data_IF_342202546295
#
_entry.id   IF_342202546295
#
_cell.length_a   1.000
_cell.length_b   1.000
_cell.length_c   1.000
_cell.angle_alpha   90.00
_cell.angle_beta   90.00
_cell.angle_gamma   90.00
#
_symmetry.space_group_name_H-M   'P 1'
#
loop_
_entity.id
_entity.type
_entity.pdbx_description
1 polymer ?
#
# COMPACT_ATOMS: atom_id res chain seq x y z
N UNK A 1 42.06 -8.95 51.94
CA UNK A 1 40.41 -9.11 51.63
C UNK A 1 39.72 -7.63 50.94
N UNK A 2 38.90 -8.23 49.78
CA UNK A 2 38.76 -7.09 49.12
C UNK A 2 37.23 -7.02 48.81
N UNK A 3 36.58 -5.75 49.45
CA UNK A 3 35.21 -5.77 48.90
C UNK A 3 33.89 -6.41 47.76
N UNK A 4 35.02 -7.09 47.22
CA UNK A 4 34.13 -7.05 45.89
C UNK A 4 33.71 -8.82 46.03
N UNK A 5 34.31 -9.59 47.03
CA UNK A 5 34.40 -11.00 46.94
C UNK A 5 32.67 -11.49 47.45
N UNK A 6 32.03 -10.32 48.69
CA UNK A 6 30.92 -10.32 49.24
C UNK A 6 29.52 -10.63 48.57
N UNK A 7 29.89 -9.85 47.61
CA UNK A 7 28.68 -9.53 46.56
C UNK A 7 28.28 -10.33 45.66
N UNK A 8 29.09 -11.76 45.66
CA UNK A 8 28.53 -12.81 45.03
C UNK A 8 28.20 -14.02 45.85
N UNK A 9 28.22 -13.89 46.91
CA UNK A 9 27.93 -14.86 47.97
C UNK A 9 26.27 -15.12 48.44
N UNK A 10 25.38 -13.91 48.41
CA UNK A 10 24.01 -13.72 48.56
C UNK A 10 22.50 -13.84 47.51
N UNK A 11 23.18 -14.49 46.08
CA UNK A 11 22.17 -15.18 44.83
C UNK A 11 21.88 -16.29 44.86
N UNK A 12 22.17 -17.46 45.19
CA UNK A 12 21.48 -18.25 45.08
C UNK A 12 20.24 -18.70 45.59
N UNK A 13 19.41 -17.81 46.74
CA UNK A 13 18.78 -18.28 47.55
C UNK A 13 17.12 -18.14 47.52
N UNK A 14 16.96 -17.82 45.95
CA UNK A 14 15.67 -17.32 45.47
C UNK A 14 15.08 -18.97 44.33
N UNK A 15 15.61 -19.99 44.23
CA UNK A 15 16.20 -21.04 43.79
C UNK A 15 15.31 -22.45 44.31
N UNK A 16 14.18 -22.15 44.96
CA UNK A 16 13.90 -23.10 45.95
C UNK A 16 12.81 -23.13 46.89
N UNK A 17 11.43 -22.65 45.90
CA UNK A 17 9.95 -22.76 46.16
C UNK A 17 9.30 -23.16 45.13
N UNK A 18 8.43 -24.19 45.29
CA UNK A 18 7.41 -25.02 44.58
C UNK A 18 7.87 -26.34 43.41
N UNK A 19 8.74 -26.89 43.56
CA UNK A 19 8.14 -28.27 43.08
C UNK A 19 7.01 -28.71 43.10
N UNK A 20 5.66 -28.91 42.52
CA UNK A 20 4.63 -28.96 42.63
C UNK A 20 4.05 -29.83 41.42
N UNK A 21 4.46 -31.45 41.44
CA UNK A 21 3.81 -32.09 39.95
C UNK A 21 2.33 -32.12 40.58
N UNK A 22 1.73 -32.18 40.03
CA UNK A 22 0.02 -32.02 40.03
C UNK A 22 -0.57 -33.15 38.44
N UNK A 23 -0.72 -34.28 39.31
CA UNK A 23 -1.06 -35.31 38.15
C UNK A 23 -2.63 -35.04 37.86
N UNK A 24 -2.71 -35.32 36.24
CA UNK A 24 -4.05 -35.82 35.60
C UNK A 24 -4.83 -33.95 34.73
N UNK A 25 -5.68 -34.92 33.37
CA UNK A 25 -5.93 -35.89 32.71
C UNK A 25 -5.95 -35.80 31.33
N UNK A 26 -5.71 -36.71 30.67
CA UNK A 26 -5.51 -36.94 29.05
C UNK A 26 -7.28 -36.53 29.12
N UNK A 27 -7.82 -35.90 27.97
CA UNK A 27 -9.11 -34.99 27.82
C UNK A 27 -9.07 -35.25 26.30
N UNK A 28 -9.75 -35.94 25.60
CA UNK A 28 -9.92 -35.89 23.86
C UNK A 28 -11.17 -34.77 23.16
N UNK A 29 -10.15 -34.07 22.92
CA UNK A 29 -11.25 -32.69 21.99
C UNK A 29 -10.22 -31.99 21.14
N UNK A 30 -10.59 -31.77 20.04
CA UNK A 30 -10.98 -30.69 18.89
C UNK A 30 -10.00 -29.45 18.35
N UNK A 31 -9.90 -29.93 17.65
CA UNK A 31 -9.13 -29.17 16.61
C UNK A 31 -10.26 -27.52 16.64
N UNK A 32 -9.14 -26.81 16.30
CA UNK A 32 -9.42 -25.42 16.04
C UNK A 32 -8.11 -24.57 15.84
N UNK A 33 -7.37 -25.14 15.05
CA UNK A 33 -7.00 -23.93 14.39
C UNK A 33 -7.20 -23.19 13.62
N UNK A 34 -7.72 -21.76 14.26
CA UNK A 34 -8.60 -21.08 13.83
C UNK A 34 -7.34 -20.33 12.58
N UNK A 35 -7.52 -20.62 11.51
CA UNK A 35 -7.16 -20.31 10.53
C UNK A 35 -8.01 -18.96 10.37
N UNK A 36 -7.51 -17.71 10.83
CA UNK A 36 -8.01 -16.55 10.88
C UNK A 36 -7.68 -16.06 9.18
N UNK A 37 -8.69 -16.13 8.11
CA UNK A 37 -8.44 -15.37 7.37
C UNK A 37 -7.70 -14.08 6.84
N UNK A 38 -6.62 -14.34 6.82
CA UNK A 38 -5.66 -13.32 6.90
C UNK A 38 -6.72 -12.12 5.04
N UNK A 39 -7.68 -12.01 5.42
CA UNK A 39 -8.36 -10.41 4.70
C UNK A 39 -7.08 -9.56 4.55
N UNK A 40 -6.58 -9.69 3.40
CA UNK A 40 -5.77 -8.12 3.15
C UNK A 40 -6.26 -7.08 1.99
N UNK A 41 -6.12 -5.98 3.06
CA UNK A 41 -6.64 -4.72 2.67
C UNK A 41 -5.82 -4.03 1.43
N UNK A 42 -6.57 -3.83 0.09
CA UNK A 42 -5.44 -3.24 -0.61
C UNK A 42 -6.07 -1.95 -0.70
N UNK A 43 -4.77 -1.03 -1.00
CA UNK A 43 -5.23 0.17 -0.96
C UNK A 43 -4.30 0.86 -2.84
N UNK A 44 -4.63 0.99 -4.05
CA UNK A 44 -3.67 1.86 -4.82
C UNK A 44 -4.05 3.43 -4.95
N UNK A 45 -3.17 3.28 -4.95
CA UNK A 45 -3.22 5.72 -4.90
C UNK A 45 -1.83 5.89 -5.51
N UNK A 46 -2.01 7.26 -6.09
CA UNK A 46 -1.46 8.09 -6.71
C UNK A 46 -1.81 9.21 -6.47
N UNK A 47 -0.86 10.16 -7.25
CA UNK A 47 -1.03 12.15 -7.65
C UNK A 47 -1.19 12.43 -8.84
N UNK A 48 -1.95 13.46 -8.99
CA UNK A 48 -2.13 14.32 -10.32
C UNK A 48 -1.32 15.50 -9.60
N UNK A 49 -0.71 15.76 -10.59
CA UNK A 49 -0.34 17.61 -10.39
C UNK A 49 -0.29 18.71 -12.22
N UNK A 50 0.26 19.62 -11.77
CA UNK A 50 -0.38 20.26 -12.60
C UNK A 50 1.35 20.71 -13.02
N UNK A 51 2.22 20.23 -13.87
CA UNK A 51 3.13 21.35 -14.35
C UNK A 51 2.64 22.66 -15.54
N UNK A 52 3.18 22.98 -14.66
CA UNK A 52 3.29 24.79 -14.79
C UNK A 52 4.39 24.86 -16.15
N UNK A 53 5.46 24.03 -15.98
CA UNK A 53 6.61 24.44 -17.02
C UNK A 53 6.70 23.27 -18.27
N UNK A 54 5.78 22.34 -18.14
CA UNK A 54 5.43 21.42 -19.07
C UNK A 54 6.63 20.80 -19.46
N UNK A 55 7.76 20.41 -18.50
CA UNK A 55 9.16 19.74 -18.71
C UNK A 55 8.80 17.94 -18.24
N UNK A 56 7.26 17.55 -18.15
CA UNK A 56 7.23 16.16 -17.60
C UNK A 56 7.26 16.09 -16.46
N UNK A 57 8.18 16.94 -15.58
CA UNK A 57 8.50 16.22 -14.27
C UNK A 57 7.60 17.33 -13.10
N UNK A 58 8.06 16.94 -12.04
CA UNK A 58 7.67 18.08 -10.87
C UNK A 58 8.34 19.06 -10.51
N UNK A 59 8.14 19.91 -11.00
CA UNK A 59 9.07 21.19 -10.66
C UNK A 59 8.84 21.90 -9.36
N UNK A 60 9.55 23.35 -9.51
CA UNK A 60 9.16 24.46 -8.24
C UNK A 60 8.01 25.01 -8.32
N UNK A 61 7.73 24.86 -9.59
CA UNK A 61 6.09 25.61 -9.94
C UNK A 61 4.82 24.40 -10.26
N UNK A 62 5.64 23.29 -10.01
CA UNK A 62 4.23 22.39 -9.70
C UNK A 62 3.75 22.40 -8.80
N UNK A 63 2.57 22.69 -9.02
CA UNK A 63 1.16 22.17 -7.94
C UNK A 63 0.50 20.95 -7.96
N UNK A 64 -0.11 20.05 -6.64
CA UNK A 64 -1.06 19.06 -6.68
C UNK A 64 -2.03 19.55 -7.65
N UNK A 65 -3.03 19.33 -7.84
CA UNK A 65 -4.01 19.38 -8.81
C UNK A 65 -5.18 18.56 -7.95
N UNK A 66 -6.05 19.33 -7.62
CA UNK A 66 -7.46 19.04 -6.72
C UNK A 66 -8.64 19.07 -7.83
N UNK A 67 -9.14 17.74 -7.56
CA UNK A 67 -10.45 17.69 -8.61
C UNK A 67 -10.40 16.91 -9.77
N UNK A 68 -8.99 16.85 -10.16
CA UNK A 68 -8.89 15.94 -11.62
C UNK A 68 -9.39 14.80 -11.38
N UNK A 69 -9.92 14.38 -12.61
CA UNK A 69 -10.58 13.06 -12.72
C UNK A 69 -9.53 11.99 -13.19
N UNK A 70 -9.65 10.61 -12.67
CA UNK A 70 -8.37 9.55 -12.99
C UNK A 70 -9.54 8.25 -13.26
N UNK A 71 -9.41 7.28 -14.17
CA UNK A 71 -9.52 6.03 -14.54
C UNK A 71 -8.39 5.51 -13.80
N UNK A 72 -8.73 4.37 -12.86
CA UNK A 72 -7.76 3.28 -12.40
C UNK A 72 -8.38 1.75 -12.73
N UNK A 73 -7.67 1.32 -13.48
CA UNK A 73 -7.55 0.19 -14.01
C UNK A 73 -7.16 -0.97 -13.63
N UNK A 74 -7.42 -1.70 -12.58
CA UNK A 74 -6.55 -3.27 -11.94
C UNK A 74 -7.04 -4.39 -12.37
N UNK A 75 -5.83 -5.05 -12.37
CA UNK A 75 -5.93 -6.88 -12.69
C UNK A 75 -5.41 -7.56 -11.77
N UNK A 76 -5.97 -8.39 -11.16
CA UNK A 76 -5.57 -8.98 -9.98
C UNK A 76 -5.52 -10.74 -10.62
N UNK A 77 -4.80 -11.49 -10.35
CA UNK A 77 -4.60 -12.97 -10.60
C UNK A 77 -5.17 -13.61 -9.02
N UNK A 78 -6.03 -14.33 -8.60
CA UNK A 78 -6.96 -14.78 -7.96
C UNK A 78 -6.41 -16.65 -8.26
N UNK A 79 -5.30 -17.44 -7.36
CA UNK A 79 -5.29 -18.37 -7.68
C UNK A 79 -6.30 -19.11 -6.22
N UNK A 80 -7.30 -19.94 -6.78
CA UNK A 80 -7.90 -20.32 -5.88
C UNK A 80 -7.32 -21.98 -6.36
N UNK A 81 -7.56 -22.93 -5.11
CA UNK A 81 -7.39 -24.49 -5.13
C UNK A 81 -7.78 -25.19 -6.16
N UNK A 82 -8.48 -24.50 -7.13
CA UNK A 82 -9.47 -24.99 -7.96
C UNK A 82 -9.05 -24.53 -9.46
N UNK A 83 -9.09 -22.70 -9.38
CA UNK A 83 -9.31 -22.65 -10.23
C UNK A 83 -8.25 -20.92 -10.80
N UNK A 84 -7.72 -20.93 -11.45
CA UNK A 84 -6.41 -19.49 -11.60
C UNK A 84 -7.77 -17.95 -12.14
N UNK A 85 -8.53 -18.09 -11.39
CA UNK A 85 -9.50 -16.56 -11.94
C UNK A 85 -8.72 -15.18 -11.71
N UNK A 86 -8.66 -14.47 -12.87
CA UNK A 86 -8.58 -13.01 -12.85
C UNK A 86 -9.91 -12.45 -12.29
N UNK A 87 -9.49 -11.48 -11.89
CA UNK A 87 -10.29 -10.36 -11.59
C UNK A 87 -9.95 -8.88 -11.66
N UNK A 88 -10.74 -7.94 -12.67
CA UNK A 88 -10.68 -6.63 -12.81
C UNK A 88 -11.87 -5.64 -12.01
N UNK A 89 -10.55 -4.58 -11.44
CA UNK A 89 -11.78 -3.81 -10.56
C UNK A 89 -11.37 -2.04 -11.55
N UNK A 90 -12.50 -1.79 -12.21
CA UNK A 90 -12.25 -0.44 -12.40
C UNK A 90 -13.45 0.29 -11.86
N UNK A 91 -12.72 1.88 -11.95
CA UNK A 91 -13.36 2.98 -10.85
C UNK A 91 -12.82 4.03 -12.00
N UNK A 92 -14.35 5.29 -11.44
CA UNK A 92 -13.21 6.44 -11.40
C UNK A 92 -13.05 7.15 -10.87
N UNK A 93 -11.96 7.99 -10.37
CA UNK A 93 -12.02 8.42 -9.11
C UNK A 93 -11.17 9.94 -9.00
N UNK A 94 -11.54 10.89 -8.32
CA UNK A 94 -11.01 12.21 -8.20
C UNK A 94 -10.29 12.64 -7.24
N UNK A 95 -8.91 13.37 -7.35
CA UNK A 95 -7.92 13.47 -6.15
C UNK A 95 -8.58 14.43 -5.43
N UNK A 96 -8.31 14.42 -3.94
CA UNK A 96 -8.77 15.07 -3.29
C UNK A 96 -7.75 16.67 -2.68
N UNK A 97 -7.63 17.30 -2.08
CA UNK A 97 -6.96 18.59 -1.92
C UNK A 97 -5.31 18.51 -1.85
N UNK A 98 -4.82 17.57 -1.85
CA UNK A 98 -3.10 17.28 -2.18
C UNK A 98 -2.95 16.52 -3.30
N UNK A 99 -3.97 16.79 -4.17
CA UNK A 99 -4.17 15.66 -5.66
C UNK A 99 -3.55 14.36 -5.69
N UNK A 100 -4.00 13.67 -4.37
CA UNK A 100 -4.10 12.56 -4.38
C UNK A 100 -5.24 11.71 -4.39
N UNK A 101 -5.30 10.66 -5.46
CA UNK A 101 -6.43 9.91 -5.47
C UNK A 101 -6.15 8.67 -5.10
N UNK A 102 -6.84 7.79 -4.81
CA UNK A 102 -7.40 6.43 -4.14
C UNK A 102 -8.39 5.38 -4.45
N UNK A 103 -7.50 3.89 -4.72
CA UNK A 103 -8.82 2.91 -4.81
C UNK A 103 -8.77 2.14 -3.45
N UNK A 104 -10.02 1.91 -2.62
CA UNK A 104 -9.96 1.18 -1.48
C UNK A 104 -10.41 -0.53 -2.80
N UNK A 105 -9.64 -1.11 -2.54
CA UNK A 105 -10.57 -3.06 -3.19
C UNK A 105 -10.49 -3.56 -2.02
N UNK A 106 -11.99 -4.24 -1.63
CA UNK A 106 -12.44 -4.93 -0.53
C UNK A 106 -11.19 -6.37 -0.63
N UNK A 107 -11.26 -7.14 0.62
CA UNK A 107 -10.71 -8.33 0.70
C UNK A 107 -11.60 -9.29 -0.02
N UNK A 108 -11.31 -9.63 -1.42
CA UNK A 108 -12.02 -10.83 -2.06
C UNK A 108 -10.98 -12.00 -1.25
N UNK A 109 -11.76 -13.05 -1.07
CA UNK A 109 -11.13 -14.41 -0.68
C UNK A 109 -9.68 -14.75 -1.62
N UNK A 110 -8.64 -15.23 -1.10
CA UNK A 110 -8.10 -15.73 -2.34
C UNK A 110 -6.82 -14.76 -2.95
N UNK A 111 -7.04 -12.82 -2.86
CA UNK A 111 -5.76 -11.89 -2.99
C UNK A 111 -5.13 -11.77 -1.67
N UNK A 112 -3.93 -12.09 -1.60
CA UNK A 112 -2.89 -12.17 -1.11
C UNK A 112 -1.99 -10.66 -1.63
N UNK A 113 -1.37 -10.29 -0.47
CA UNK A 113 -0.19 -9.41 -0.75
C UNK A 113 1.03 -9.23 -1.26
N UNK A 114 1.34 -9.11 -2.40
CA UNK A 114 2.52 -10.01 -3.57
C UNK A 114 3.86 -10.41 -3.09
N UNK A 115 4.38 -10.49 -1.60
CA UNK A 115 5.40 -10.95 -0.85
C UNK A 115 5.57 -11.84 -0.56
N UNK A 116 4.94 -13.00 -0.32
CA UNK A 116 5.16 -14.29 0.26
C UNK A 116 3.75 -15.21 -0.61
N UNK A 117 3.40 -15.46 -1.40
CA UNK A 117 2.22 -16.08 -2.04
C UNK A 117 2.55 -15.94 -3.56
N UNK A 118 2.02 -16.92 -4.38
CA UNK A 118 1.71 -17.14 -5.79
C UNK A 118 0.88 -16.18 -6.54
N UNK A 119 0.51 -15.06 -5.65
CA UNK A 119 -0.88 -14.02 -5.93
C UNK A 119 -0.50 -12.98 -6.10
N UNK A 120 -0.34 -12.49 -7.40
CA UNK A 120 -0.01 -11.12 -7.66
C UNK A 120 -0.45 -10.25 -7.79
N UNK A 121 -0.28 -9.20 -7.55
CA UNK A 121 -1.14 -7.83 -8.19
C UNK A 121 -0.67 -8.10 -9.67
N UNK A 122 -1.55 -8.37 -10.60
CA UNK A 122 -0.93 -8.72 -11.74
C UNK A 122 -0.64 -6.86 -12.50
N UNK A 123 -1.44 -6.32 -12.47
CA UNK A 123 -1.31 -4.52 -12.72
C UNK A 123 -2.52 -3.52 -12.43
N UNK A 124 -2.22 -2.57 -12.39
CA UNK A 124 -2.53 -1.27 -11.68
C UNK A 124 -2.39 -0.05 -12.90
N UNK A 125 -3.36 0.14 -13.75
CA UNK A 125 -3.30 1.60 -13.83
C UNK A 125 -3.86 2.90 -14.09
N UNK A 126 -3.41 4.25 -13.87
CA UNK A 126 -4.08 5.02 -13.96
C UNK A 126 -4.04 5.44 -15.31
N UNK A 127 -5.44 6.76 -15.53
CA UNK A 127 -5.58 7.04 -16.98
C UNK A 127 -6.22 8.42 -16.70
N UNK A 128 -5.57 9.15 -16.86
CA UNK A 128 -6.30 10.34 -17.00
C UNK A 128 -7.31 11.04 -17.81
N UNK A 129 -8.54 11.23 -16.68
CA UNK A 129 -9.86 11.64 -17.41
C UNK A 129 -10.26 13.06 -17.58
N UNK A 130 -9.32 14.13 -16.54
CA UNK A 130 -9.97 15.34 -17.00
C UNK A 130 -9.59 16.27 -15.77
N UNK A 131 -9.58 17.41 -16.32
CA UNK A 131 -8.74 18.39 -15.38
C UNK A 131 -10.16 19.31 -14.52
N UNK A 132 -9.67 19.36 -13.45
CA UNK A 132 -10.69 20.60 -12.64
C UNK A 132 -10.39 22.20 -12.80
N UNK A 133 -9.52 22.41 -13.73
CA UNK A 133 -8.83 23.63 -13.89
C UNK A 133 -8.33 24.11 -15.69
N UNK A 134 -9.18 25.10 -16.47
CA UNK A 134 -9.03 25.47 -17.66
C UNK A 134 -7.52 26.16 -18.04
N UNK A 135 -6.94 25.83 -16.90
CA UNK A 135 -5.54 26.79 -17.22
C UNK A 135 -4.01 25.74 -16.90
N UNK A 136 -4.91 24.61 -16.52
CA UNK A 136 -4.06 23.53 -16.67
C UNK A 136 -5.01 22.13 -17.01
N UNK A 137 -5.13 21.68 -18.17
CA UNK A 137 -6.08 20.97 -18.98
C UNK A 137 -5.14 20.09 -20.14
N UNK A 138 -3.86 20.61 -20.75
CA UNK A 138 -3.61 19.36 -21.70
C UNK A 138 -2.75 18.21 -20.64
N UNK A 139 -3.29 17.18 -21.26
CA UNK A 139 -2.63 15.78 -20.58
C UNK A 139 -1.24 15.96 -20.72
N UNK A 140 -0.13 15.58 -20.03
CA UNK A 140 1.24 15.32 -20.05
C UNK A 140 1.61 14.29 -19.78
N UNK A 141 1.53 13.34 -19.46
CA UNK A 141 2.02 11.79 -18.55
C UNK A 141 0.34 11.73 -18.32
N UNK A 142 -0.02 10.89 -19.70
CA UNK A 142 -1.69 10.55 -19.40
C UNK A 142 -2.11 9.25 -18.72
N UNK A 143 -0.84 8.41 -18.58
CA UNK A 143 -1.25 6.89 -18.31
C UNK A 143 -0.29 6.46 -17.58
N UNK A 144 -0.04 5.83 -16.46
CA UNK A 144 1.35 5.58 -15.46
C UNK A 144 1.77 4.57 -15.99
N UNK A 145 2.77 4.39 -15.97
CA UNK A 145 4.25 3.45 -16.47
C UNK A 145 4.25 2.55 -15.48
N UNK A 146 4.65 2.51 -13.95
CA UNK A 146 4.73 1.76 -13.02
C UNK A 146 4.06 2.09 -11.74
N UNK A 147 4.34 0.09 -10.80
CA UNK A 147 3.51 0.54 -9.95
C UNK A 147 4.76 0.08 -9.04
N UNK A 148 4.73 0.51 -7.73
CA UNK A 148 5.53 -0.01 -6.51
C UNK A 148 4.42 -0.40 -5.19
N UNK A 149 4.87 -1.74 -4.89
CA UNK A 149 4.00 -2.40 -4.22
C UNK A 149 4.66 -2.45 -2.62
N UNK A 150 3.89 -2.35 -1.18
CA UNK A 150 4.20 -2.22 0.08
C UNK A 150 3.52 -2.50 1.17
N UNK A 151 4.00 -4.11 1.50
CA UNK A 151 2.90 -4.98 2.37
C UNK A 151 3.63 -3.97 3.93
N UNK A 152 2.40 -3.90 4.32
CA UNK A 152 2.58 -3.74 5.83
C UNK A 152 2.48 -4.91 6.60
N UNK A 153 3.69 -5.69 6.89
CA UNK A 153 3.77 -6.88 8.13
C UNK A 153 3.00 -7.04 9.25
N UNK A 154 2.48 -5.98 9.95
CA UNK A 154 1.29 -6.00 10.99
C UNK A 154 0.18 -5.69 11.04
N UNK A 155 -0.46 -5.55 9.82
CA UNK A 155 -1.75 -4.64 9.40
C UNK A 155 -2.06 -5.59 8.03
N UNK A 156 -1.89 -6.92 7.45
CA UNK A 156 -2.09 -7.43 6.43
C UNK A 156 -2.59 -5.82 5.11
N UNK A 157 -2.01 -5.31 5.51
CA UNK A 157 -2.35 -4.19 4.36
C UNK A 157 -1.39 -3.71 3.20
N UNK A 158 -2.28 -3.97 2.08
CA UNK A 158 -1.51 -3.62 0.29
C UNK A 158 -1.46 -1.96 0.14
N UNK A 159 0.26 -1.50 0.12
CA UNK A 159 -0.21 -0.35 -0.79
C UNK A 159 0.68 -0.64 -1.86
N UNK A 160 -0.08 -0.10 -3.10
CA UNK A 160 0.30 0.19 -4.26
C UNK A 160 0.34 1.39 -4.63
N UNK A 161 1.68 2.29 -5.27
CA UNK A 161 1.74 3.53 -5.51
C UNK A 161 2.34 3.53 -6.58
N UNK A 162 1.31 4.34 -7.58
CA UNK A 162 1.53 4.55 -8.92
C UNK A 162 2.04 5.57 -9.32
N UNK A 163 3.15 5.74 -10.26
CA UNK A 163 3.36 6.85 -10.61
C UNK A 163 2.46 8.14 -10.74
N UNK A 164 2.99 9.40 -10.73
CA UNK A 164 2.27 10.82 -10.40
C UNK A 164 1.67 10.97 -11.89
N UNK A 165 0.81 11.54 -12.54
CA UNK A 165 0.41 11.79 -13.88
C UNK A 165 0.67 13.37 -14.07
N UNK A 166 0.47 14.11 -14.74
CA UNK A 166 0.14 15.42 -15.06
C UNK A 166 -0.57 15.58 -15.95
N UNK A 167 -1.14 16.96 -15.93
CA UNK A 167 -1.65 17.85 -16.77
C UNK A 167 -0.38 19.07 -16.62
N UNK A 168 -0.31 19.84 -17.94
CA UNK A 168 0.21 20.72 -18.15
C UNK A 168 -0.54 22.24 -18.82
N UNK A 169 -0.56 23.45 -18.82
CA UNK A 169 -0.90 24.61 -19.35
C UNK A 169 -1.16 24.10 -21.47
N UNK A 170 -1.76 25.36 -21.79
CA UNK A 170 -1.41 24.86 -22.78
C UNK A 170 -0.68 25.94 -23.72
N UNK A 171 -0.14 26.32 -22.99
CA UNK A 171 1.25 27.33 -23.46
C UNK A 171 1.94 27.76 -22.33
N UNK A 172 3.30 27.12 -22.84
CA UNK A 172 4.48 27.60 -21.24
C UNK A 172 5.04 28.65 -21.01
N UNK A 173 4.87 29.34 -20.30
CA UNK A 173 4.82 31.10 -19.34
C UNK A 173 6.97 30.78 -19.51
N UNK A 174 7.76 31.42 -20.29
CA UNK A 174 8.92 31.46 -21.00
C UNK A 174 9.65 32.60 -19.45
N UNK A 175 9.02 33.49 -18.96
CA UNK A 175 9.12 34.31 -17.97
C UNK A 175 9.50 33.94 -16.61
N UNK A 176 8.66 32.71 -15.89
CA UNK A 176 8.18 31.53 -15.06
C UNK A 176 9.19 30.53 -15.08
N UNK A 177 9.34 29.95 -16.30
CA UNK A 177 9.46 28.82 -16.47
C UNK A 177 11.21 28.79 -16.99
N UNK A 178 11.72 29.79 -17.41
CA UNK A 178 12.94 30.21 -17.73
C UNK A 178 13.22 29.05 -19.44
N UNK A 179 14.39 29.52 -19.82
CA UNK A 179 14.17 28.79 -21.63
C UNK A 179 14.70 27.24 -21.23
#
# INVERSE_FOLDING_TARGET
MNPITLLVILLPLFAQFLGVEPSRPKLPGKSRSSVKSLTSQISVMGFVYCDICSNNTFSRHSYFLSGAEVKIDCMFKAVSSKTEEQVSVSANRTTNKYGLYRLEIPSVEGVKCAQDSEVFVSNCKATLIGSSTSSCNVPGYRTTSDQISIKAKRSNLCIYSLNALNFRPSKRDINLCGH
#
